data_IF_630252382299
#
_entry.id   IF_630252382299
#
_cell.length_a   1.000
_cell.length_b   1.000
_cell.length_c   1.000
_cell.angle_alpha   90.00
_cell.angle_beta   90.00
_cell.angle_gamma   90.00
#
_symmetry.space_group_name_H-M   'P 1'
#
loop_
_entity.id
_entity.type
_entity.pdbx_description
1 polymer ?
#
# COMPACT_ATOMS: atom_id res chain seq x y z
N UNK A 1 3.81 -13.67 -10.31
CA UNK A 1 3.29 -13.08 -8.79
C UNK A 1 3.33 -11.99 -8.48
N UNK A 2 2.07 -11.52 -7.98
CA UNK A 2 1.80 -10.19 -6.91
C UNK A 2 1.64 -10.17 -5.87
N UNK A 3 2.54 -9.62 -4.99
CA UNK A 3 2.54 -9.16 -3.59
C UNK A 3 2.51 -7.89 -3.13
N UNK A 4 1.25 -7.27 -2.36
CA UNK A 4 1.17 -5.72 -1.59
C UNK A 4 1.05 -5.67 -0.87
N UNK A 5 1.32 -4.35 0.21
CA UNK A 5 1.33 -4.31 1.61
C UNK A 5 1.29 -2.89 1.89
N UNK A 6 0.79 -2.54 3.02
CA UNK A 6 1.45 -1.05 3.43
C UNK A 6 2.31 -1.59 4.07
N UNK A 7 3.53 -0.24 4.82
CA UNK A 7 4.15 -0.22 5.87
C UNK A 7 4.13 0.85 6.54
N UNK A 8 3.58 0.95 8.21
CA UNK A 8 3.38 2.30 8.67
C UNK A 8 4.86 2.55 9.49
N UNK A 9 5.22 3.77 9.43
CA UNK A 9 6.48 3.70 10.30
C UNK A 9 6.55 3.90 11.70
N UNK A 10 5.50 4.54 12.14
CA UNK A 10 5.01 4.23 13.64
C UNK A 10 4.64 3.17 14.03
N UNK A 11 4.61 2.25 13.47
CA UNK A 11 4.40 0.96 13.95
C UNK A 11 5.46 -0.11 13.46
N UNK A 12 6.61 0.00 13.23
CA UNK A 12 7.97 -0.71 12.80
C UNK A 12 7.14 -1.44 11.57
N UNK A 13 7.05 -0.52 10.81
CA UNK A 13 6.46 -1.24 9.30
C UNK A 13 5.37 -1.88 9.25
N UNK A 14 4.83 -2.44 10.13
CA UNK A 14 3.35 -3.60 10.10
C UNK A 14 2.20 -2.17 9.54
N UNK A 15 1.09 -2.99 8.93
CA UNK A 15 1.10 -4.53 9.00
C UNK A 15 1.52 -5.35 8.03
N UNK A 16 2.72 -4.79 7.45
CA UNK A 16 3.45 -5.10 6.01
C UNK A 16 2.96 -6.55 5.44
N UNK A 17 3.43 -7.40 5.17
CA UNK A 17 2.96 -8.57 4.95
C UNK A 17 1.85 -9.16 5.29
N UNK A 18 1.14 -8.65 6.40
CA UNK A 18 0.21 -9.10 6.91
C UNK A 18 -0.59 -8.23 7.01
N UNK A 19 -0.93 -7.24 5.88
CA UNK A 19 -1.89 -6.19 5.50
C UNK A 19 -3.65 -6.60 5.09
N UNK A 20 -3.37 -7.69 4.56
CA UNK A 20 -4.69 -8.24 4.05
C UNK A 20 -5.36 -9.05 5.11
N UNK A 21 -4.69 -10.06 6.34
CA UNK A 21 -4.51 -11.05 7.67
C UNK A 21 -5.43 -10.04 8.19
N UNK A 22 -5.08 -8.45 8.82
CA UNK A 22 -5.35 -7.05 9.77
C UNK A 22 -7.00 -7.13 9.20
N UNK A 23 -7.31 -7.19 8.22
CA UNK A 23 -8.85 -7.26 7.68
C UNK A 23 -9.74 -8.39 7.51
N UNK A 24 -9.20 -9.35 7.94
CA UNK A 24 -9.68 -10.55 8.45
C UNK A 24 -10.83 -10.90 9.26
N UNK A 25 -12.11 -11.37 8.59
CA UNK A 25 -13.14 -11.57 10.02
C UNK A 25 -13.78 -12.88 9.30
N UNK A 26 -14.69 -13.16 10.62
CA UNK A 26 -15.61 -14.07 9.74
C UNK A 26 -16.37 -14.26 8.62
N UNK A 27 -16.52 -13.27 8.29
CA UNK A 27 -17.54 -12.87 7.25
C UNK A 27 -17.10 -12.32 5.79
N UNK A 28 -15.49 -12.21 6.37
CA UNK A 28 -14.54 -11.65 5.20
C UNK A 28 -14.04 -11.17 5.89
N UNK A 29 -13.03 -10.31 4.71
CA UNK A 29 -12.08 -8.63 4.86
C UNK A 29 -12.99 -7.10 5.40
N UNK A 30 -12.80 -6.92 6.45
CA UNK A 30 -12.94 -5.39 6.51
C UNK A 30 -11.53 -4.67 6.50
N UNK A 31 -11.31 -3.95 5.17
CA UNK A 31 -10.58 -3.14 5.33
C UNK A 31 -10.69 -1.91 6.55
N UNK A 32 -12.17 -1.40 6.67
CA UNK A 32 -12.13 -0.33 7.72
C UNK A 32 -12.20 -0.53 8.96
N UNK A 33 -12.39 -2.45 9.37
CA UNK A 33 -11.79 -2.40 11.11
C UNK A 33 -10.30 -2.07 10.71
N UNK A 34 -9.75 -2.79 9.68
CA UNK A 34 -8.01 -2.40 9.82
C UNK A 34 -7.46 -1.07 9.49
N UNK A 35 -7.85 -0.03 9.12
CA UNK A 35 -7.44 1.28 9.14
C UNK A 35 -7.49 1.86 10.24
N UNK A 36 -8.84 1.31 10.85
CA UNK A 36 -9.27 1.72 12.46
C UNK A 36 -8.32 1.18 13.37
N UNK A 37 -7.80 0.32 12.98
CA UNK A 37 -6.87 -0.54 14.09
C UNK A 37 -5.37 0.35 14.02
N UNK A 38 -5.08 0.52 12.69
CA UNK A 38 -3.84 0.98 12.71
C UNK A 38 -3.56 2.63 12.82
N UNK A 39 -4.83 3.01 12.73
CA UNK A 39 -5.29 4.38 13.53
C UNK A 39 -4.78 4.50 15.21
N UNK A 40 -5.67 4.22 15.94
CA UNK A 40 -5.45 3.36 17.09
C UNK A 40 -4.27 2.92 17.85
N UNK A 41 -3.30 1.99 17.00
CA UNK A 41 -2.53 1.95 17.22
C UNK A 41 -1.18 3.03 17.36
N UNK A 42 -1.11 3.59 16.22
CA UNK A 42 -0.48 4.98 16.15
C UNK A 42 -0.84 6.07 17.20
N UNK A 43 -1.85 6.11 17.80
CA UNK A 43 -2.78 6.85 18.99
C UNK A 43 -2.21 6.31 20.44
N UNK A 44 -2.29 5.19 20.26
CA UNK A 44 -1.55 4.14 21.36
C UNK A 44 -0.02 4.63 22.05
N UNK A 45 0.79 4.73 20.73
CA UNK A 45 2.15 4.81 20.48
C UNK A 45 2.62 6.01 20.89
N UNK A 46 1.51 7.23 20.42
CA UNK A 46 2.05 8.63 20.49
C UNK A 46 2.96 8.59 19.34
N UNK A 47 2.04 8.52 18.21
CA UNK A 47 3.33 8.33 16.58
C UNK A 47 3.08 9.78 16.49
N UNK A 48 4.50 10.53 16.60
CA UNK A 48 4.36 12.29 15.94
C UNK A 48 3.94 11.70 14.64
N UNK A 49 3.44 13.32 13.79
CA UNK A 49 2.88 14.27 12.73
C UNK A 49 4.09 13.98 12.05
N UNK A 50 4.43 14.14 10.66
CA UNK A 50 3.53 13.49 9.91
C UNK A 50 3.74 11.79 9.97
N UNK A 51 2.66 11.38 9.87
CA UNK A 51 2.69 9.87 10.44
C UNK A 51 2.76 8.42 8.87
N UNK A 52 3.92 8.87 8.55
CA UNK A 52 4.30 8.68 7.28
C UNK A 52 4.30 6.70 6.61
N UNK A 53 3.64 6.22 5.92
CA UNK A 53 3.74 5.12 5.43
C UNK A 53 4.09 4.44 3.75
N UNK A 54 4.22 3.82 3.66
CA UNK A 54 4.39 3.19 2.28
C UNK A 54 3.85 2.09 1.96
N UNK A 55 3.33 2.23 0.73
CA UNK A 55 2.60 0.73 0.16
C UNK A 55 3.64 0.22 -1.05
N UNK A 56 3.79 -1.27 -0.94
CA UNK A 56 4.70 -1.79 -1.32
C UNK A 56 4.45 -2.81 -2.43
N UNK A 57 4.99 -2.82 -3.83
CA UNK A 57 4.21 -4.09 -4.29
C UNK A 57 5.52 -5.10 -5.08
N UNK A 58 5.75 -6.20 -4.45
CA UNK A 58 6.46 -7.34 -5.26
C UNK A 58 6.36 -8.15 -6.57
N UNK A 59 6.46 -7.80 -7.90
CA UNK A 59 6.20 -9.09 -8.63
C UNK A 59 7.22 -9.51 -9.08
N UNK A 60 7.14 -10.84 -9.61
CA UNK A 60 7.97 -11.88 -9.48
C UNK A 60 7.71 -12.60 -10.73
N UNK A 61 8.39 -12.56 -11.44
CA UNK A 61 8.59 -13.16 -12.84
C UNK A 61 9.11 -14.36 -13.07
N UNK A 62 9.14 -15.45 -13.48
CA UNK A 62 9.63 -16.98 -13.27
C UNK A 62 9.69 -17.24 -15.12
N UNK A 63 10.82 -18.24 -15.47
CA UNK A 63 10.91 -18.52 -17.01
C UNK A 63 10.85 -20.40 -16.58
N UNK A 64 10.81 -20.75 -17.83
CA UNK A 64 10.45 -22.30 -17.39
C UNK A 64 11.93 -22.64 -17.55
N UNK A 65 12.89 -22.25 -17.53
CA UNK A 65 14.11 -22.39 -17.30
C UNK A 65 14.56 -22.64 -15.25
N UNK A 66 13.29 -22.05 -14.80
CA UNK A 66 13.91 -22.33 -13.56
C UNK A 66 14.55 -20.70 -12.87
N UNK A 67 14.54 -20.21 -13.68
CA UNK A 67 15.08 -18.90 -13.40
C UNK A 67 13.65 -17.61 -12.82
N UNK A 68 14.04 -17.00 -12.05
CA UNK A 68 12.87 -15.83 -11.33
C UNK A 68 14.19 -14.78 -11.02
N UNK A 69 13.06 -13.53 -11.46
CA UNK A 69 13.55 -12.11 -10.86
C UNK A 69 12.33 -11.45 -10.12
N UNK A 70 12.78 -10.61 -9.48
CA UNK A 70 12.00 -10.04 -8.60
C UNK A 70 11.98 -8.71 -8.58
N UNK A 71 11.35 -7.66 -8.87
CA UNK A 71 10.66 -6.29 -8.62
C UNK A 71 9.83 -5.70 -8.10
N UNK A 72 10.73 -4.93 -7.40
CA UNK A 72 9.84 -4.00 -5.64
C UNK A 72 9.25 -2.99 -6.58
N UNK A 73 8.52 -2.64 -6.42
CA UNK A 73 7.89 -0.72 -5.93
C UNK A 73 7.37 -0.54 -5.17
N UNK A 74 6.82 0.93 -4.66
CA UNK A 74 7.03 1.59 -3.79
C UNK A 74 6.05 2.88 -3.98
N UNK A 75 5.13 3.27 -3.21
CA UNK A 75 4.58 4.51 -3.45
C UNK A 75 4.67 4.85 -1.72
N UNK A 76 5.46 6.12 -1.79
CA UNK A 76 5.49 6.71 -0.15
C UNK A 76 4.41 7.94 -0.29
N UNK A 77 4.01 8.13 1.27
CA UNK A 77 3.21 9.41 1.34
C UNK A 77 3.17 9.00 2.92
N UNK A 78 1.52 9.40 3.62
CA UNK A 78 1.25 9.09 5.00
C UNK A 78 -0.27 8.90 5.32
N UNK A 79 -0.41 7.98 6.21
CA UNK A 79 -1.93 7.89 6.79
C UNK A 79 -2.33 9.15 7.41
N UNK A 80 -3.56 9.20 7.29
CA UNK A 80 -4.54 10.16 7.50
C UNK A 80 -6.05 9.65 8.21
N UNK A 81 -6.46 10.36 8.73
CA UNK A 81 -7.81 10.05 9.15
C UNK A 81 -8.65 11.26 9.81
N UNK A 82 -10.11 11.30 9.59
CA UNK A 82 -11.10 10.10 8.84
C UNK A 82 -10.26 9.77 7.55
N UNK A 83 -10.78 8.79 7.87
CA UNK A 83 -10.45 8.32 5.85
C UNK A 83 -11.22 9.30 4.91
N UNK A 84 -10.80 9.38 4.15
CA UNK A 84 -11.55 9.83 2.98
C UNK A 84 -11.52 9.15 1.49
N UNK A 85 -12.66 9.47 0.78
CA UNK A 85 -12.85 8.90 -0.47
C UNK A 85 -13.88 7.65 -0.93
N UNK A 86 -13.99 7.02 -1.86
CA UNK A 86 -14.88 6.02 -2.14
C UNK A 86 -13.78 5.28 -3.47
N UNK A 87 -12.73 5.88 -4.20
CA UNK A 87 -12.49 4.99 -5.11
C UNK A 87 -12.09 3.91 -4.62
N UNK A 88 -10.79 3.18 -4.93
CA UNK A 88 -9.91 1.88 -4.91
C UNK A 88 -10.41 0.71 -4.08
N UNK A 89 -9.44 0.69 -2.91
CA UNK A 89 -9.57 -0.74 -2.41
C UNK A 89 -8.38 -0.82 -1.40
N UNK A 90 -8.75 -1.74 -0.09
CA UNK A 90 -7.86 -1.84 0.89
C UNK A 90 -7.34 -0.40 1.89
N UNK A 91 -6.87 -0.15 1.98
CA UNK A 91 -6.09 1.20 2.41
C UNK A 91 -5.96 2.22 2.17
N UNK A 92 -6.70 2.51 0.71
CA UNK A 92 -6.89 3.67 0.61
C UNK A 92 -7.13 4.83 0.83
N UNK A 93 -8.48 4.32 1.39
CA UNK A 93 -8.74 5.65 2.17
C UNK A 93 -8.26 6.36 3.00
N UNK A 94 -7.08 6.23 3.58
CA UNK A 94 -6.55 6.75 4.88
C UNK A 94 -5.33 6.65 4.12
N UNK A 95 -4.50 6.48 2.94
CA UNK A 95 -3.10 6.58 2.34
C UNK A 95 -3.13 7.98 1.55
N UNK A 96 -2.28 8.72 1.85
CA UNK A 96 -2.32 9.91 0.76
C UNK A 96 -0.41 10.16 0.26
N UNK A 97 -0.76 9.91 -0.65
CA UNK A 97 0.68 10.24 -1.29
C UNK A 97 1.35 11.25 -1.21
N UNK A 98 2.57 11.61 -1.45
CA UNK A 98 3.86 12.75 -1.21
C UNK A 98 3.32 13.85 -2.28
N UNK A 99 3.22 14.96 -2.03
CA UNK A 99 3.02 15.60 -3.24
C UNK A 99 1.65 16.37 -3.55
N UNK A 100 0.46 15.16 -2.78
CA UNK A 100 -0.88 15.52 -3.15
C UNK A 100 -1.42 15.84 -2.10
N UNK A 101 -2.63 16.70 -1.77
CA UNK A 101 -3.71 16.67 -0.84
C UNK A 101 -5.22 15.49 -0.91
N UNK A 102 -4.76 14.85 -1.94
CA UNK A 102 -5.82 13.45 -2.14
C UNK A 102 -5.27 12.26 -1.27
N UNK A 103 -6.56 11.68 -0.83
CA UNK A 103 -5.70 10.13 -0.60
C UNK A 103 -6.18 9.33 -1.88
N UNK A 104 -5.67 8.09 -1.97
CA UNK A 104 -6.09 7.05 -3.16
C UNK A 104 -7.23 7.22 -3.34
N UNK A 105 -8.07 6.84 -2.54
CA UNK A 105 -9.58 6.70 -2.85
C UNK A 105 -10.46 8.06 -2.91
N UNK A 106 -9.58 9.25 -3.02
CA UNK A 106 -10.22 10.38 -3.48
C UNK A 106 -9.71 10.87 -4.93
N UNK A 107 -9.34 10.09 -5.36
CA UNK A 107 -8.66 10.03 -6.76
C UNK A 107 -9.53 9.01 -7.91
N UNK A 108 -9.09 9.62 -9.19
CA UNK A 108 -9.54 8.75 -10.02
C UNK A 108 -8.81 7.52 -10.25
N UNK A 109 -9.05 5.69 -10.59
CA UNK A 109 -8.22 5.36 -10.93
C UNK A 109 -7.17 5.30 -11.81
N UNK A 110 -7.43 6.54 -13.10
CA UNK A 110 -6.45 6.56 -13.79
C UNK A 110 -5.56 7.78 -13.79
N UNK A 111 -5.63 8.62 -12.24
CA UNK A 111 -4.57 9.18 -11.71
C UNK A 111 -4.00 8.64 -10.53
N UNK A 112 -4.60 7.90 -9.83
CA UNK A 112 -3.94 6.64 -9.05
C UNK A 112 -2.77 5.98 -9.86
N UNK A 113 -3.02 5.55 -10.43
CA UNK A 113 -2.42 4.58 -11.17
C UNK A 113 -0.87 4.35 -11.56
N UNK A 114 -0.68 5.78 -12.11
CA UNK A 114 1.06 6.03 -12.22
C UNK A 114 1.68 6.25 -11.13
N UNK A 115 0.97 6.86 -10.03
CA UNK A 115 1.51 6.88 -8.68
C UNK A 115 1.97 5.63 -7.85
N UNK A 116 1.01 4.85 -8.46
CA UNK A 116 0.83 3.60 -7.21
C UNK A 116 1.83 2.76 -7.22
N UNK A 117 2.32 1.86 -6.36
CA UNK A 117 3.34 0.81 -5.78
C UNK A 117 3.48 0.04 -7.12
N UNK A 118 2.31 -0.40 -7.73
CA UNK A 118 2.34 -1.80 -8.79
C UNK A 118 2.82 -1.09 -10.28
N UNK A 119 2.07 0.12 -10.27
CA UNK A 119 3.05 1.04 -11.70
C UNK A 119 4.49 0.90 -11.21
N UNK A 120 5.12 1.50 -10.14
CA UNK A 120 6.49 1.98 -10.00
C UNK A 120 7.15 -0.04 -10.19
N UNK A 121 6.62 -1.35 -9.85
CA UNK A 121 7.38 -2.85 -9.80
C UNK A 121 7.30 -2.93 -11.05
N UNK A 122 6.29 -2.86 -12.07
CA UNK A 122 5.84 -3.06 -13.18
C UNK A 122 6.52 -1.96 -14.32
N UNK A 123 7.22 -1.02 -14.08
CA UNK A 123 7.98 -0.06 -15.11
C UNK A 123 9.32 -0.83 -14.24
N UNK A 124 9.89 -1.36 -13.38
CA UNK A 124 10.81 -1.90 -13.35
C UNK A 124 11.19 -2.85 -13.76
N UNK A 125 10.27 -3.61 -13.95
CA UNK A 125 10.12 -5.59 -14.41
C UNK A 125 10.53 -4.90 -16.44
N UNK A 126 9.67 -4.19 -16.74
CA UNK A 126 9.53 -3.30 -18.20
C UNK A 126 11.28 -3.29 -18.65
N UNK A 127 11.67 -2.05 -17.52
CA UNK A 127 13.11 -1.45 -17.92
C UNK A 127 13.64 -2.41 -17.74
N UNK A 128 14.23 -3.74 -16.36
CA UNK A 128 14.76 -4.67 -16.44
C UNK A 128 15.19 -5.83 -17.17
N UNK A 129 13.33 -6.62 -17.87
CA UNK A 129 13.12 -7.20 -18.51
C UNK A 129 12.70 -7.08 -19.96
N UNK A 130 12.41 -6.56 -20.12
CA UNK A 130 11.64 -6.36 -21.65
C UNK A 130 12.09 -5.39 -22.63
N UNK A 131 13.15 -5.05 -22.12
CA UNK A 131 13.76 -3.43 -22.47
C UNK A 131 14.96 -4.17 -23.62
#
# INVERSE_FOLDING_TARGET
SDDSGICVDGLDGTPGVYTANWAETPSGRDFTMAMTRVWRELDAADAPFPRRAQFNCTLCLAWPDGHDEIFAGIATGQVVWPMRGMHGFGFDPMFQPDGFDQTFAEMLPEEKHPLSHRADAFNKLVSGCLT
#
